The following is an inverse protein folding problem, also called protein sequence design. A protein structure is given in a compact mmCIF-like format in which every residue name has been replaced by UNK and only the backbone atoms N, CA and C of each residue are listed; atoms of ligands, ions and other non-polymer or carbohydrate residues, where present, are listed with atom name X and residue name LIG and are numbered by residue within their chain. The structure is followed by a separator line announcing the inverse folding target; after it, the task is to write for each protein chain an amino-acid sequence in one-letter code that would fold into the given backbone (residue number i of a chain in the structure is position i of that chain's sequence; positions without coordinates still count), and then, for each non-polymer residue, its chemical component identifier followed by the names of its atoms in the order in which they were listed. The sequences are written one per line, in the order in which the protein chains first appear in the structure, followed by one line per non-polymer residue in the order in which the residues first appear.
data_IF_611619934299
#
_entry.id   IF_611619934299
#
_cell.length_a   1.000
_cell.length_b   1.000
_cell.length_c   1.000
_cell.angle_alpha   90.00
_cell.angle_beta   90.00
_cell.angle_gamma   90.00
#
_symmetry.space_group_name_H-M   'P 1'
#
loop_
_entity.id
_entity.type
_entity.pdbx_description
1 polymer ?
#
# COMPACT_ATOMS: atom_id res chain seq x y z
N UNK A 1 -5.00 4.35 2.94
CA UNK A 1 -4.24 4.00 1.63
C UNK A 1 -2.60 3.46 1.64
N UNK A 2 -2.02 2.10 1.90
CA UNK A 2 -0.76 1.77 2.59
C UNK A 2 -0.21 0.50 1.36
N UNK A 3 1.33 1.16 0.58
CA UNK A 3 1.75 0.92 -0.09
C UNK A 3 2.93 0.06 0.65
N UNK A 4 3.13 -1.60 -0.52
CA UNK A 4 3.93 -2.15 0.75
C UNK A 4 4.12 -3.10 -0.07
N UNK A 5 5.90 -3.94 -0.26
CA UNK A 5 6.15 -4.97 -1.06
C UNK A 5 5.37 -6.24 -0.54
N UNK A 6 4.52 -6.94 -1.64
CA UNK A 6 4.52 -8.37 -1.23
C UNK A 6 5.53 -9.69 -1.40
N UNK A 7 6.55 -9.08 -2.27
CA UNK A 7 8.13 -9.19 -3.20
C UNK A 7 7.77 -10.50 -3.79
N UNK A 8 7.73 -11.86 -3.63
CA UNK A 8 7.30 -13.01 -4.23
C UNK A 8 6.09 -13.65 -3.77
N UNK A 9 5.72 -13.43 -2.69
CA UNK A 9 3.97 -14.06 -2.05
C UNK A 9 2.71 -13.35 -1.83
N UNK A 10 1.90 -13.62 -2.86
CA UNK A 10 0.56 -13.18 -3.11
C UNK A 10 -0.22 -13.93 -1.23
N UNK A 11 0.30 -14.63 -0.77
CA UNK A 11 0.25 -14.83 1.03
C UNK A 11 0.37 -13.68 1.86
N UNK A 12 1.27 -12.29 1.65
CA UNK A 12 1.64 -11.17 2.52
C UNK A 12 0.18 -10.19 2.54
N UNK A 13 -0.30 -10.45 0.62
CA UNK A 13 -1.44 -9.60 0.46
C UNK A 13 -2.70 -10.00 1.06
N UNK A 14 -2.88 -11.35 0.87
CA UNK A 14 -3.81 -12.30 1.98
C UNK A 14 -3.42 -11.76 3.49
N UNK A 15 -2.51 -11.94 3.92
CA UNK A 15 -2.40 -11.65 5.53
C UNK A 15 -2.85 -10.39 5.83
N UNK A 16 -3.27 -9.68 4.48
CA UNK A 16 -3.31 -7.90 5.26
C UNK A 16 -5.01 -7.95 5.43
N UNK A 17 -5.77 -9.20 4.56
CA UNK A 17 -7.02 -9.06 5.08
C UNK A 17 -7.66 -9.89 5.81
N UNK A 18 -6.76 -10.51 6.35
CA UNK A 18 -7.04 -11.39 7.85
C UNK A 18 -7.13 -10.63 8.82
N UNK A 19 -8.11 -10.55 9.87
CA UNK A 19 -8.33 -10.17 11.23
C UNK A 19 -7.69 -11.16 12.05
N UNK A 20 -7.57 -12.10 12.71
CA UNK A 20 -6.94 -13.49 12.80
C UNK A 20 -5.69 -13.13 12.91
N UNK A 21 -4.57 -12.93 13.40
CA UNK A 21 -3.30 -13.20 12.65
C UNK A 21 -2.41 -12.58 14.33
N UNK A 22 -1.55 -13.00 14.31
CA UNK A 22 -0.60 -12.24 15.19
C UNK A 22 0.51 -11.37 14.49
N UNK A 23 0.53 -9.65 15.17
CA UNK A 23 0.77 -8.78 14.73
C UNK A 23 2.19 -8.29 14.50
N UNK A 24 2.59 -8.11 13.12
CA UNK A 24 4.01 -8.18 12.78
C UNK A 24 4.17 -6.95 11.88
N UNK A 25 3.93 -6.35 11.39
CA UNK A 25 4.01 -5.19 11.13
C UNK A 25 2.94 -4.01 11.20
N UNK A 26 4.03 -2.95 10.98
CA UNK A 26 2.89 -1.83 10.87
C UNK A 26 1.69 -1.36 10.80
N UNK A 27 1.22 -2.17 9.34
CA UNK A 27 0.23 -2.27 8.95
C UNK A 27 -0.89 -3.43 9.28
N UNK A 28 -0.55 -4.65 9.94
CA UNK A 28 -0.88 -5.45 10.39
C UNK A 28 -2.22 -4.30 11.52
N UNK A 29 -1.13 -4.26 12.51
CA UNK A 29 -2.32 -3.33 14.18
C UNK A 29 -3.59 -1.82 13.36
N UNK A 30 -3.35 -1.68 12.15
CA UNK A 30 -4.47 -1.39 11.21
C UNK A 30 -5.74 -2.10 10.58
N UNK A 31 -4.61 -3.69 10.12
CA UNK A 31 -5.95 -4.17 9.26
C UNK A 31 -6.28 -5.09 10.07
N UNK A 32 -6.45 -5.60 11.28
CA UNK A 32 -7.22 -5.84 12.38
C UNK A 32 -8.03 -4.92 12.93
N UNK A 33 -7.58 -3.53 12.63
CA UNK A 33 -9.02 -2.46 13.64
C UNK A 33 -10.37 -2.28 12.24
N UNK A 34 -9.97 -2.67 10.81
CA UNK A 34 -10.21 -1.93 9.92
C UNK A 34 -10.50 -3.09 8.48
N UNK A 35 -11.31 -2.60 8.10
CA UNK A 35 -11.42 -3.72 6.26
C UNK A 35 -10.86 -2.91 5.58
N UNK A 36 -9.63 -4.32 4.85
CA UNK A 36 -9.52 -3.71 3.88
C UNK A 36 -10.26 -3.90 2.26
N UNK A 37 -10.86 -2.95 2.01
CA UNK A 37 -11.43 -2.64 0.97
C UNK A 37 -10.98 -3.15 -0.70
N UNK A 38 -9.73 -2.93 -0.61
CA UNK A 38 -9.22 -3.32 -2.28
C UNK A 38 -7.86 -3.62 -1.85
N UNK A 39 -7.06 -4.13 -3.14
CA UNK A 39 -5.75 -3.99 -3.38
C UNK A 39 -5.45 -3.71 -5.07
N UNK A 40 -4.57 -2.74 -5.26
CA UNK A 40 -3.64 -2.52 -6.25
C UNK A 40 -2.12 -3.49 -6.16
N UNK A 41 -2.14 -3.84 -7.35
CA UNK A 41 -1.12 -4.99 -7.36
C UNK A 41 -0.41 -4.49 -8.75
N UNK A 42 1.16 -4.14 -8.45
CA UNK A 42 1.81 -3.89 -9.59
C UNK A 42 3.03 -4.88 -9.60
N UNK A 43 3.10 -5.30 -10.99
CA UNK A 43 4.06 -6.37 -11.27
C UNK A 43 5.51 -5.49 -12.08
N UNK A 44 6.21 -5.89 -11.49
CA UNK A 44 7.59 -5.03 -12.01
C UNK A 44 8.43 -5.91 -11.51
N UNK A 45 9.54 -5.57 -12.68
CA UNK A 45 11.00 -6.92 -12.28
C UNK A 45 11.78 -5.87 -11.71
N UNK A 46 11.30 -4.40 -11.39
CA UNK A 46 12.32 -3.71 -10.25
C UNK A 46 11.26 -3.45 -9.39
N UNK A 47 11.82 -2.87 -8.11
CA UNK A 47 11.14 -2.50 -6.51
C UNK A 47 10.44 -1.30 -6.94
N UNK A 48 9.26 -1.57 -7.17
CA UNK A 48 8.22 -0.20 -6.97
C UNK A 48 7.79 0.40 -5.97
N UNK A 49 7.76 -0.39 -4.88
CA UNK A 49 7.46 0.15 -3.30
C UNK A 49 8.21 1.70 -2.66
N UNK A 50 9.06 1.99 -2.93
CA UNK A 50 9.63 3.62 -2.76
C UNK A 50 9.02 4.72 -3.75
N UNK A 51 9.07 4.16 -4.94
CA UNK A 51 9.04 4.86 -6.13
C UNK A 51 7.09 5.68 -5.52
N UNK A 52 6.38 4.17 -6.04
CA UNK A 52 4.79 4.36 -5.56
C UNK A 52 4.88 5.08 -4.38
N UNK A 53 5.40 5.06 -2.99
CA UNK A 53 5.22 6.03 -1.75
C UNK A 53 5.64 7.28 -2.16
N UNK A 54 6.54 7.33 -2.86
CA UNK A 54 7.08 9.10 -3.29
C UNK A 54 6.26 9.42 -4.49
N UNK A 55 5.69 9.00 -5.02
CA UNK A 55 4.34 9.59 -6.03
C UNK A 55 2.90 10.15 -5.11
N UNK A 56 3.02 8.81 -4.39
CA UNK A 56 1.77 9.54 -3.02
C UNK A 56 1.83 10.59 -2.33
N UNK A 57 3.03 9.78 -1.84
CA UNK A 57 3.29 11.67 -0.98
C UNK A 57 3.35 13.29 -1.83
N UNK A 58 3.26 12.60 -2.87
CA UNK A 58 3.02 14.34 -3.64
C UNK A 58 1.25 14.86 -3.79
N UNK A 59 0.74 13.81 -3.17
CA UNK A 59 -0.61 13.68 -3.91
C UNK A 59 -1.69 13.67 -2.51
N UNK A 60 -0.92 13.41 -1.59
CA UNK A 60 -1.98 12.71 -0.22
C UNK A 60 -1.07 12.61 1.20
N UNK A 61 -1.46 12.96 2.39
CA UNK A 61 -1.62 13.63 3.88
C UNK A 61 -0.79 12.20 3.98
N UNK A 62 0.61 12.10 4.36
CA UNK A 62 0.94 10.79 4.65
C UNK A 62 1.35 10.70 6.57
N UNK A 63 0.90 9.59 6.92
CA UNK A 63 1.39 9.32 8.81
C UNK A 63 2.91 9.04 8.57
N UNK A 64 3.34 10.28 8.95
CA UNK A 64 5.14 10.28 9.45
C UNK A 64 5.69 8.99 9.88
N UNK A 65 6.79 8.28 9.15
CA UNK A 65 7.83 7.04 9.74
C UNK A 65 6.53 5.56 9.49
N UNK A 66 5.82 5.89 9.48
CA UNK A 66 4.65 4.16 8.87
C UNK A 66 5.31 3.39 7.98
N UNK A 67 5.75 2.19 8.30
CA UNK A 67 5.74 1.53 7.38
C UNK A 67 6.91 1.53 6.15
N UNK A 68 8.15 2.34 6.51
CA UNK A 68 9.31 2.63 5.94
C UNK A 68 10.02 2.82 6.93
N UNK A 69 10.92 1.93 8.00
CA UNK A 69 11.75 1.83 9.03
C UNK A 69 12.85 1.48 8.06
N UNK A 70 13.24 1.16 6.77
CA UNK A 70 14.02 0.16 6.31
C UNK A 70 13.91 1.27 4.76
N UNK A 71 13.59 2.44 4.28
CA UNK A 71 13.83 3.34 4.03
C UNK A 71 13.89 4.59 4.07
N UNK A 72 13.99 5.67 3.21
CA UNK A 72 14.12 7.18 3.58
C UNK A 72 12.94 7.78 3.13
N UNK A 73 11.64 7.06 2.64
CA UNK A 73 10.27 7.60 2.68
C UNK A 73 9.76 8.24 3.77
N UNK A 74 9.30 9.16 3.08
CA UNK A 74 7.99 10.33 4.04
C UNK A 74 7.14 9.03 4.96
N UNK A 75 6.63 8.07 4.04
CA UNK A 75 5.17 7.73 4.65
C UNK A 75 5.42 6.07 3.66
N UNK A 76 5.05 5.16 4.33
CA UNK A 76 3.97 4.17 3.44
C UNK A 76 2.57 4.26 3.42
N UNK A 77 2.06 4.76 4.49
CA UNK A 77 0.60 4.99 5.13
C UNK A 77 -0.13 6.64 4.61
N UNK A 78 -0.93 6.83 3.54
CA UNK A 78 -1.79 8.09 2.82
C UNK A 78 -2.93 7.67 3.24
N UNK A 79 -3.21 8.84 3.37
CA UNK A 79 -4.83 9.47 3.63
C UNK A 79 -5.73 10.33 2.76
N UNK A 80 -6.58 9.79 2.22
CA UNK A 80 -7.49 10.27 1.74
C UNK A 80 -9.03 10.51 2.18
N UNK A 81 -9.64 11.73 2.06
CA UNK A 81 -10.91 12.02 2.94
C UNK A 81 -11.88 11.19 1.12
N UNK A 82 -11.96 11.26 0.65
CA UNK A 82 -12.92 10.73 -0.85
C UNK A 82 -12.13 9.28 -0.87
N UNK A 83 -12.80 8.61 -1.93
CA UNK A 83 -12.36 6.95 -2.50
C UNK A 83 -11.31 7.57 -3.45
N UNK A 84 -10.12 6.78 -3.10
CA UNK A 84 -8.97 7.52 -4.38
C UNK A 84 -9.14 7.01 -5.53
N UNK A 85 -9.59 5.56 -5.80
CA UNK A 85 -9.32 4.68 -6.66
C UNK A 85 -9.57 5.31 -8.29
N UNK A 86 -10.21 6.18 -8.29
CA UNK A 86 -10.31 7.05 -9.85
C UNK A 86 -8.97 7.59 -10.09
N UNK A 87 -8.46 8.43 -8.93
CA UNK A 87 -7.30 9.37 -8.86
C UNK A 87 -6.58 8.08 -9.11
N UNK A 88 -6.11 7.27 -8.32
CA UNK A 88 -5.88 6.30 -8.22
C UNK A 88 -4.79 5.35 -9.73
N UNK A 89 -6.26 5.23 -10.14
CA UNK A 89 -6.14 4.68 -12.24
C UNK A 89 -5.17 5.63 -12.81
N UNK A 90 -5.72 6.76 -12.55
CA UNK A 90 -5.12 7.87 -13.67
C UNK A 90 -3.62 8.21 -12.98
N UNK A 91 -3.18 8.15 -11.80
CA UNK A 91 -2.06 8.19 -11.48
C UNK A 91 -0.96 7.35 -12.20
N UNK A 92 -1.25 6.12 -12.00
CA UNK A 92 -0.70 4.86 -12.67
C UNK A 92 -1.22 4.35 -13.98
N UNK A 93 -1.70 4.94 -14.71
CA UNK A 93 -2.24 4.89 -15.75
C UNK A 93 -1.51 3.96 -16.99
N UNK A 94 -0.16 4.60 -17.05
CA UNK A 94 1.22 4.19 -17.28
C UNK A 94 1.83 2.28 -16.61
N UNK A 95 1.50 2.39 -16.06
CA UNK A 95 2.17 1.39 -15.13
C UNK A 95 1.21 -0.06 -15.40
N UNK A 96 1.99 -1.16 -15.51
CA UNK A 96 1.38 -2.41 -15.19
C UNK A 96 0.65 -2.98 -13.99
N UNK A 97 -0.96 -2.38 -13.73
CA UNK A 97 -1.15 -3.20 -12.44
C UNK A 97 -2.63 -3.38 -12.47
N UNK A 98 -3.01 -4.36 -11.81
CA UNK A 98 -4.19 -5.14 -11.51
C UNK A 98 -4.40 -4.53 -9.94
N UNK A 99 -6.18 -4.57 -10.26
CA UNK A 99 -7.00 -4.69 -9.02
C UNK A 99 -6.80 -6.48 -8.35
N UNK A 100 -6.43 -6.57 -7.13
CA UNK A 100 -6.89 -7.60 -6.60
C UNK A 100 -7.89 -7.56 -5.43
N UNK A 101 -8.60 -8.90 -5.78
CA UNK A 101 -9.77 -8.96 -4.31
C UNK A 101 -9.84 -10.07 -3.39
#
# INVERSE_FOLDING_TARGET
MYVGSAKSSIKRIERHFRTDKKLRWHIDYLSVNADVLNTIVFSAKEVLECHLANILSQHFEGTKNFGCSDCECYSHLFFSEKNPIEKLAKLFENYNFRFYK
#
